data_IF_819626539071
#
_entry.id   IF_819626539071
#
_cell.length_a   1.000
_cell.length_b   1.000
_cell.length_c   1.000
_cell.angle_alpha   90.00
_cell.angle_beta   90.00
_cell.angle_gamma   90.00
#
_symmetry.space_group_name_H-M   'P 1'
#
loop_
_entity.id
_entity.type
_entity.pdbx_description
1 polymer ?
#
# COMPACT_ATOMS: atom_id res chain seq x y z
N UNK A 1 -16.46 44.95 -17.90
CA UNK A 1 -15.99 45.02 -16.21
C UNK A 1 -14.74 45.07 -16.04
N UNK A 2 -14.28 45.43 -15.37
CA UNK A 2 -12.76 45.98 -14.65
C UNK A 2 -12.44 44.66 -13.75
N UNK A 3 -11.46 43.89 -13.57
CA UNK A 3 -11.33 42.80 -12.86
C UNK A 3 -11.05 43.11 -11.31
N UNK A 4 -11.18 44.06 -10.41
CA UNK A 4 -10.51 44.18 -9.67
C UNK A 4 -11.14 44.31 -7.92
N UNK A 5 -12.29 43.39 -8.01
CA UNK A 5 -13.07 43.55 -6.82
C UNK A 5 -12.48 42.43 -6.62
N UNK A 6 -11.55 42.14 -5.55
CA UNK A 6 -11.35 41.05 -4.61
C UNK A 6 -12.00 40.07 -3.97
N UNK A 7 -12.80 38.78 -4.76
CA UNK A 7 -14.00 38.18 -4.50
C UNK A 7 -13.11 37.21 -3.11
N UNK A 8 -13.64 37.05 -1.87
CA UNK A 8 -12.80 36.17 -0.95
C UNK A 8 -13.47 34.92 -1.25
N UNK A 9 -14.52 34.72 -1.77
CA UNK A 9 -15.36 33.50 -2.04
C UNK A 9 -14.42 32.45 -3.98
N UNK A 10 -13.97 33.61 -4.15
CA UNK A 10 -13.41 33.05 -5.73
C UNK A 10 -12.15 31.64 -5.61
N UNK A 11 -13.01 30.41 -5.40
CA UNK A 11 -12.20 29.15 -5.78
C UNK A 11 -10.73 29.47 -6.53
N UNK A 12 -11.00 30.19 -7.61
CA UNK A 12 -9.87 30.06 -8.29
C UNK A 12 -8.75 31.21 -8.08
N UNK A 13 -8.98 32.32 -7.01
CA UNK A 13 -8.11 32.68 -6.31
C UNK A 13 -6.59 31.94 -5.77
N UNK A 14 -5.42 32.28 -6.53
CA UNK A 14 -4.21 31.45 -6.15
C UNK A 14 -3.97 32.26 -4.49
N UNK A 15 -4.30 31.44 -3.28
CA UNK A 15 -4.33 31.45 -1.92
C UNK A 15 -2.58 30.43 -1.58
N UNK A 16 -1.58 31.24 -1.45
CA UNK A 16 -0.40 30.61 -0.96
C UNK A 16 -0.58 30.60 1.01
N UNK A 17 0.02 29.36 1.37
CA UNK A 17 0.43 29.72 2.48
C UNK A 17 2.14 28.73 3.22
N UNK A 18 2.78 29.53 3.10
CA UNK A 18 4.19 28.99 3.29
C UNK A 18 4.42 28.09 4.98
N UNK A 19 4.41 26.80 3.91
CA UNK A 19 4.84 25.49 5.08
C UNK A 19 5.98 25.53 5.71
N UNK A 20 6.50 25.12 6.54
CA UNK A 20 8.16 25.16 6.90
C UNK A 20 8.35 24.32 6.39
N UNK A 21 9.87 23.87 5.87
CA UNK A 21 10.62 23.15 5.49
C UNK A 21 10.13 21.59 6.20
N UNK A 22 10.11 20.66 5.70
CA UNK A 22 10.04 19.42 6.15
C UNK A 22 11.65 19.15 6.50
N UNK A 23 11.59 18.46 8.32
CA UNK A 23 12.79 17.96 8.29
C UNK A 23 13.19 16.55 7.76
N UNK A 24 14.53 15.84 8.25
CA UNK A 24 14.66 14.63 7.62
C UNK A 24 13.31 13.66 8.20
N UNK A 25 13.27 14.10 9.54
CA UNK A 25 12.37 13.18 10.39
C UNK A 25 11.24 13.13 9.55
N UNK A 26 10.53 14.13 9.43
CA UNK A 26 9.04 14.46 8.77
C UNK A 26 9.30 13.62 7.38
N UNK A 27 10.17 14.01 6.71
CA UNK A 27 10.46 13.03 5.13
C UNK A 27 10.30 11.90 5.22
N UNK A 28 10.48 11.38 6.42
CA UNK A 28 10.71 9.90 6.53
C UNK A 28 9.40 9.48 7.24
N UNK A 29 8.95 9.91 7.72
CA UNK A 29 7.59 9.51 8.37
C UNK A 29 6.50 10.03 7.65
N UNK A 30 6.48 10.80 6.64
CA UNK A 30 5.74 11.14 5.33
C UNK A 30 5.75 10.01 4.44
N UNK A 31 6.86 9.50 4.27
CA UNK A 31 7.19 8.11 3.08
C UNK A 31 6.84 6.87 3.70
N UNK A 32 6.92 6.78 5.18
CA UNK A 32 6.69 5.86 5.76
C UNK A 32 4.74 5.58 6.21
N UNK A 33 4.64 6.82 6.12
CA UNK A 33 3.32 6.90 6.22
C UNK A 33 2.18 5.97 4.36
N UNK A 34 2.71 7.13 3.73
CA UNK A 34 2.72 6.36 2.20
C UNK A 34 2.85 5.33 1.81
N UNK A 35 4.02 4.82 2.52
CA UNK A 35 3.84 3.43 2.26
C UNK A 35 2.83 1.97 3.15
N UNK A 36 3.33 2.76 4.22
CA UNK A 36 2.01 1.92 5.43
C UNK A 36 0.48 2.08 4.71
N UNK A 37 0.04 2.84 4.13
CA UNK A 37 -1.03 2.67 3.14
C UNK A 37 -1.21 1.31 2.02
N UNK A 38 -0.53 1.58 1.02
CA UNK A 38 -0.88 0.07 0.61
C UNK A 38 -0.06 -1.14 1.12
N UNK A 39 1.07 -0.89 1.51
CA UNK A 39 1.52 -2.38 2.07
C UNK A 39 0.00 -2.89 3.08
N UNK A 40 -0.66 -1.92 3.49
CA UNK A 40 -1.73 -2.62 4.40
C UNK A 40 -3.13 -3.39 3.58
N UNK A 41 -2.82 -2.39 2.80
CA UNK A 41 -3.80 -2.25 0.93
C UNK A 41 -3.94 -4.35 0.69
N UNK A 42 -2.54 -4.76 0.77
CA UNK A 42 -1.92 -6.14 0.36
C UNK A 42 -1.46 -6.04 -1.19
N UNK A 43 -0.53 -4.69 -1.23
CA UNK A 43 0.06 -4.46 -2.55
C UNK A 43 1.50 -5.03 -2.56
N UNK A 44 2.07 -5.29 -3.51
CA UNK A 44 3.44 -5.97 -3.64
C UNK A 44 4.52 -4.68 -3.80
N UNK A 45 5.72 -5.13 -3.29
CA UNK A 45 6.86 -3.89 -3.01
C UNK A 45 7.35 -3.32 -4.22
N UNK A 46 7.11 -4.16 -5.62
CA UNK A 46 7.49 -2.98 -6.87
C UNK A 46 6.25 -2.33 -7.07
N UNK A 47 4.69 -2.72 -6.90
CA UNK A 47 3.64 -1.50 -7.05
C UNK A 47 3.71 -0.63 -6.23
N UNK A 48 3.89 -0.87 -5.27
CA UNK A 48 4.29 0.47 -4.06
C UNK A 48 5.60 1.55 -5.34
N UNK A 49 6.90 0.61 -5.16
CA UNK A 49 8.32 1.51 -5.68
C UNK A 49 7.55 2.18 -7.07
N UNK A 50 6.62 1.63 -7.60
CA UNK A 50 5.90 1.86 -8.73
C UNK A 50 5.23 3.46 -9.14
N UNK A 51 4.78 3.91 -7.70
CA UNK A 51 3.64 4.78 -7.29
C UNK A 51 5.13 5.53 -7.36
N UNK A 52 5.89 6.15 -6.57
CA UNK A 52 7.25 6.37 -6.35
C UNK A 52 8.18 6.86 -7.71
N UNK A 53 8.17 5.76 -8.69
CA UNK A 53 8.61 6.28 -9.81
C UNK A 53 7.87 6.78 -10.93
N UNK A 54 6.17 7.21 -10.74
CA UNK A 54 5.60 7.61 -11.48
C UNK A 54 5.38 9.00 -11.37
N UNK A 55 5.49 9.90 -12.61
CA UNK A 55 4.95 11.67 -12.08
C UNK A 55 4.18 11.82 -12.33
N UNK A 56 2.70 11.17 -12.04
CA UNK A 56 1.30 11.03 -11.93
C UNK A 56 0.98 11.36 -10.38
N UNK A 57 2.39 10.87 -9.64
CA UNK A 57 1.92 10.35 -7.90
C UNK A 57 3.18 11.54 -7.17
N UNK A 58 2.71 13.23 -7.15
CA UNK A 58 3.50 14.49 -7.35
C UNK A 58 4.53 13.99 -6.01
N UNK A 59 3.68 13.27 -4.92
CA UNK A 59 4.50 13.59 -3.47
C UNK A 59 5.29 12.50 -3.52
N UNK A 60 4.93 11.00 -3.92
CA UNK A 60 5.94 10.31 -3.67
C UNK A 60 7.08 10.20 -4.91
N UNK A 61 6.93 11.16 -5.98
CA UNK A 61 7.79 11.11 -7.16
C UNK A 61 8.78 12.37 -6.74
N UNK A 62 8.23 13.34 -6.15
CA UNK A 62 9.13 14.19 -5.46
C UNK A 62 10.09 13.56 -4.02
N UNK A 63 9.81 12.75 -3.43
CA UNK A 63 10.50 11.83 -2.34
C UNK A 63 11.54 11.55 -3.08
N UNK A 64 11.08 10.34 -3.93
CA UNK A 64 12.06 9.46 -4.76
C UNK A 64 13.14 10.47 -5.45
N UNK A 65 12.90 11.51 -5.96
CA UNK A 65 13.66 12.49 -6.70
C UNK A 65 14.62 13.07 -5.77
N UNK A 66 14.18 13.42 -3.98
CA UNK A 66 15.16 14.56 -3.56
C UNK A 66 16.16 13.44 -2.67
N UNK A 67 15.36 12.20 -2.73
CA UNK A 67 16.43 11.03 -1.26
C UNK A 67 16.46 9.66 -1.96
N UNK A 68 16.30 9.43 -4.13
CA UNK A 68 17.08 8.29 -4.48
C UNK A 68 16.27 7.59 -4.06
N UNK A 69 16.38 6.06 -4.55
CA UNK A 69 15.72 4.97 -4.45
C UNK A 69 16.12 3.93 -3.42
N UNK A 70 17.32 4.05 -3.30
CA UNK A 70 17.45 3.11 -1.89
C UNK A 70 17.07 3.91 -0.48
N UNK A 71 16.43 4.96 -0.13
CA UNK A 71 16.19 5.59 0.56
C UNK A 71 14.26 5.37 1.24
N UNK A 72 13.80 5.26 -0.59
CA UNK A 72 12.32 4.60 -0.36
C UNK A 72 12.04 2.82 -0.18
N UNK A 73 13.17 1.91 -0.97
CA UNK A 73 13.34 0.61 -0.21
C UNK A 73 13.78 0.41 1.00
N UNK A 74 14.68 1.24 1.27
CA UNK A 74 15.07 1.11 2.77
C UNK A 74 13.39 1.45 4.04
N UNK A 75 12.82 2.74 3.59
CA UNK A 75 11.53 2.89 4.22
C UNK A 75 10.40 1.87 4.02
N UNK A 76 10.50 1.04 2.93
CA UNK A 76 9.53 0.01 1.89
C UNK A 76 9.89 -1.64 3.27
N UNK A 77 10.98 -1.59 3.66
CA UNK A 77 11.61 -2.83 4.08
C UNK A 77 11.66 -2.65 5.66
N UNK A 78 11.68 -1.61 6.33
CA UNK A 78 11.15 -1.05 7.46
C UNK A 78 9.65 -1.45 7.35
N UNK A 79 8.58 -0.70 6.91
CA UNK A 79 7.22 -1.22 6.98
C UNK A 79 6.84 -2.51 6.96
N UNK A 80 7.40 -2.72 6.36
CA UNK A 80 7.13 -4.84 5.55
C UNK A 80 7.70 -5.40 7.14
N UNK A 81 8.71 -5.44 7.68
CA UNK A 81 8.92 -5.86 8.35
C UNK A 81 8.00 -5.55 10.10
N UNK A 82 7.64 -4.14 10.34
CA UNK A 82 6.57 -3.89 10.63
C UNK A 82 5.14 -5.06 10.90
N UNK A 83 4.87 -5.28 9.70
CA UNK A 83 3.76 -5.72 9.14
C UNK A 83 3.19 -7.58 8.45
N UNK A 84 4.41 -7.89 8.21
CA UNK A 84 4.76 -9.35 7.65
C UNK A 84 4.09 -9.71 8.20
N UNK A 85 4.12 -10.54 9.26
CA UNK A 85 3.71 -10.77 9.99
C UNK A 85 1.98 -11.04 9.70
N UNK A 86 1.42 -10.10 9.77
CA UNK A 86 -0.10 -9.58 10.07
C UNK A 86 -0.84 -10.22 8.74
N UNK A 87 -0.51 -10.49 7.44
CA UNK A 87 -0.71 -10.61 6.51
C UNK A 87 -0.28 -12.40 6.36
N UNK A 88 0.72 -13.04 6.49
CA UNK A 88 1.02 -14.35 6.74
C UNK A 88 0.22 -14.91 7.92
N UNK A 89 -0.49 -14.22 8.34
CA UNK A 89 -1.31 -15.34 9.52
C UNK A 89 -2.80 -14.66 8.71
N UNK A 90 -3.27 -13.85 8.25
CA UNK A 90 -4.68 -13.54 7.55
C UNK A 90 -5.03 -14.10 6.33
N UNK A 91 -3.46 -15.27 5.77
CA UNK A 91 -4.26 -16.09 4.60
C UNK A 91 -3.73 -17.13 5.04
N UNK A 92 -4.31 -17.67 6.26
CA UNK A 92 -5.11 -18.95 6.61
C UNK A 92 -6.04 -19.28 6.25
N UNK A 93 -6.09 -20.09 5.15
CA UNK A 93 -7.10 -20.70 5.20
C UNK A 93 -8.28 -20.70 5.34
N UNK A 94 -9.20 -19.65 5.10
CA UNK A 94 -10.84 -20.10 5.95
C UNK A 94 -11.25 -21.62 5.72
N UNK A 95 -11.22 -22.86 6.43
CA UNK A 95 -11.73 -24.04 5.86
C UNK A 95 -13.29 -23.56 5.66
N UNK A 96 -13.57 -24.16 4.31
CA UNK A 96 -15.31 -23.43 4.11
C UNK A 96 -16.20 -23.87 5.26
N UNK A 97 -16.75 -23.35 6.02
CA UNK A 97 -17.81 -23.60 6.99
C UNK A 97 -18.61 -24.27 6.40
N UNK A 98 -18.99 -25.63 6.35
CA UNK A 98 -19.36 -26.59 6.18
C UNK A 98 -20.96 -26.28 7.15
N UNK A 99 -21.98 -25.43 6.26
CA UNK A 99 -23.01 -25.74 6.51
C UNK A 99 -23.77 -27.18 7.34
N UNK A 100 -24.68 -26.70 8.35
CA UNK A 100 -25.53 -28.23 8.03
C UNK A 100 -26.22 -28.57 6.87
N UNK A 101 -26.50 -27.53 6.24
CA UNK A 101 -28.06 -27.89 5.05
C UNK A 101 -27.17 -28.54 3.77
N UNK A 102 -25.71 -28.60 4.31
CA UNK A 102 -24.98 -29.35 2.65
C UNK A 102 -24.70 -30.83 3.27
N UNK A 103 -25.66 -31.08 3.91
CA UNK A 103 -25.50 -32.83 4.26
C UNK A 103 -26.68 -33.46 3.59
N UNK A 104 -26.65 -32.86 2.11
CA UNK A 104 -27.87 -34.08 1.25
C UNK A 104 -27.20 -34.18 0.11
N UNK A 105 -25.98 -33.69 -0.38
CA UNK A 105 -25.52 -34.28 -1.74
C UNK A 105 -23.87 -34.59 -1.65
N UNK A 106 -23.26 -35.89 -1.64
CA UNK A 106 -22.11 -36.46 -1.33
C UNK A 106 -21.30 -35.58 -2.54
N UNK A 107 -20.13 -34.88 -1.83
CA UNK A 107 -18.89 -34.50 -1.71
C UNK A 107 -18.04 -35.52 -1.60
N UNK A 108 -17.79 -36.42 -2.65
CA UNK A 108 -16.69 -37.87 -2.57
C UNK A 108 -14.80 -36.46 -2.36
N UNK A 109 -14.25 -36.83 -0.70
CA UNK A 109 -12.92 -36.66 -1.07
C UNK A 109 -11.96 -37.38 -1.52
N UNK A 110 -11.21 -36.19 -2.67
CA UNK A 110 -10.25 -37.14 -3.42
C UNK A 110 -8.95 -37.10 -2.44
N UNK A 111 -9.07 -37.85 -1.01
CA UNK A 111 -8.15 -38.40 -0.61
C UNK A 111 -6.83 -38.24 -1.72
N UNK A 112 -6.13 -37.78 -1.07
CA UNK A 112 -4.29 -38.30 -1.13
C UNK A 112 -4.28 -39.42 -1.33
N UNK A 113 -3.90 -40.19 -2.17
CA UNK A 113 -3.22 -41.51 -1.98
C UNK A 113 -1.93 -41.51 -2.55
N UNK A 114 -0.71 -41.53 -1.70
CA UNK A 114 0.14 -41.44 -2.25
C UNK A 114 1.05 -42.76 -2.93
N UNK A 115 1.80 -42.86 -3.38
CA UNK A 115 2.38 -43.79 -4.27
C UNK A 115 4.13 -42.90 -4.92
N UNK A 116 4.91 -43.01 -4.06
CA UNK A 116 6.21 -44.26 -3.93
C UNK A 116 5.96 -45.22 -4.79
N UNK A 117 6.49 -45.37 -6.24
CA UNK A 117 7.03 -46.29 -7.15
C UNK A 117 8.65 -45.84 -7.17
N UNK A 118 9.10 -47.23 -6.64
CA UNK A 118 10.42 -47.45 -6.77
C UNK A 118 10.66 -47.57 -8.28
N UNK A 119 11.57 -46.98 -8.73
CA UNK A 119 12.50 -48.54 -9.61
C UNK A 119 14.08 -47.59 -9.38
#
# INVERSE_FOLDING_TARGET
MPKDEFDHDDPMQLVGMNAPPLSDKDMLEMTRGLIDEYVRMGWADEEVLGLFRSPVYQMPHMILRAKGEEYVQHALSSVREQWGDIWQRRNTVIQPVVTDEDRGDAFVPLTSVGRFGER
#
